data_IF_432696830287
#
_entry.id   IF_432696830287
#
_cell.length_a   1.000
_cell.length_b   1.000
_cell.length_c   1.000
_cell.angle_alpha   90.00
_cell.angle_beta   90.00
_cell.angle_gamma   90.00
#
_symmetry.space_group_name_H-M   'P 1'
#
loop_
_entity.id
_entity.type
_entity.pdbx_description
1 polymer ?
#
# COMPACT_ATOMS: atom_id res chain seq x y z
N UNK A 1 3.52 -8.67 -24.05
CA UNK A 1 3.07 -8.89 -22.84
C UNK A 1 1.62 -7.72 -23.07
N UNK A 2 0.54 -8.38 -23.13
CA UNK A 2 -0.45 -7.67 -23.18
C UNK A 2 -0.59 -6.40 -22.52
N UNK A 3 -0.19 -6.11 -21.22
CA UNK A 3 -0.02 -5.06 -20.69
C UNK A 3 0.35 -3.65 -21.20
N UNK A 4 1.68 -3.48 -21.64
CA UNK A 4 1.57 -2.62 -22.30
C UNK A 4 0.97 -2.24 -23.69
N UNK A 5 0.15 -2.55 -24.06
CA UNK A 5 -0.68 -2.95 -25.00
C UNK A 5 -2.11 -2.05 -24.85
N UNK A 6 -2.65 -2.28 -23.20
CA UNK A 6 -3.91 -1.31 -22.01
C UNK A 6 -3.65 -0.10 -23.36
N UNK A 7 -4.93 0.41 -23.65
CA UNK A 7 -5.25 1.95 -23.57
C UNK A 7 -5.15 2.49 -22.08
N UNK A 8 -5.79 1.84 -20.79
CA UNK A 8 -6.00 2.03 -19.23
C UNK A 8 -4.07 2.89 -19.34
N UNK A 9 -3.53 2.01 -19.47
CA UNK A 9 -1.74 2.43 -19.48
C UNK A 9 -0.90 3.06 -20.40
N UNK A 10 -1.61 3.61 -21.27
CA UNK A 10 -0.83 4.58 -22.16
C UNK A 10 -0.36 5.89 -21.50
N UNK A 11 -1.60 6.46 -20.71
CA UNK A 11 -1.25 7.84 -19.95
C UNK A 11 0.20 7.72 -18.97
N UNK A 12 0.65 6.68 -18.66
CA UNK A 12 1.71 6.33 -17.68
C UNK A 12 2.73 5.60 -18.33
N UNK A 13 3.30 5.38 -19.84
CA UNK A 13 3.53 5.13 -20.64
C UNK A 13 5.24 6.24 -20.61
N UNK A 14 6.34 5.39 -19.97
CA UNK A 14 7.65 6.22 -20.23
C UNK A 14 8.18 5.83 -22.01
N UNK A 15 8.84 6.34 -22.09
CA UNK A 15 9.91 5.90 -24.04
C UNK A 15 11.28 6.43 -23.74
N UNK A 16 12.15 5.41 -24.07
CA UNK A 16 13.02 5.38 -23.79
C UNK A 16 13.72 6.02 -25.33
N UNK A 17 15.07 6.67 -25.68
CA UNK A 17 15.20 7.31 -27.08
C UNK A 17 15.66 6.06 -28.30
N UNK A 18 15.34 4.85 -27.72
CA UNK A 18 14.93 3.49 -28.55
C UNK A 18 14.14 3.47 -29.02
N UNK A 19 12.69 4.34 -28.19
CA UNK A 19 10.93 3.89 -29.05
C UNK A 19 11.01 2.87 -27.72
N UNK A 20 11.60 1.77 -26.72
CA UNK A 20 10.95 0.95 -26.07
C UNK A 20 9.92 1.87 -25.12
N UNK A 21 8.90 0.95 -24.96
CA UNK A 21 7.91 1.66 -23.75
C UNK A 21 7.85 1.11 -22.40
N UNK A 22 8.47 1.51 -21.42
CA UNK A 22 8.43 0.94 -19.92
C UNK A 22 7.39 1.61 -18.88
N UNK A 23 7.28 1.01 -17.80
CA UNK A 23 6.88 1.71 -16.70
C UNK A 23 7.73 1.25 -15.54
N UNK A 24 7.68 2.12 -14.57
CA UNK A 24 8.54 2.39 -13.07
C UNK A 24 7.57 1.31 -12.52
N UNK A 25 8.44 0.02 -12.07
CA UNK A 25 7.60 -0.99 -10.60
C UNK A 25 8.31 -0.43 -9.66
N UNK A 26 7.34 -0.21 -8.83
CA UNK A 26 7.45 0.34 -7.34
C UNK A 26 7.53 -1.01 -6.19
N UNK A 27 8.29 -1.10 -6.04
CA UNK A 27 8.17 -2.45 -4.61
C UNK A 27 8.05 -1.63 -3.57
N UNK A 28 7.39 -1.99 -2.68
CA UNK A 28 7.27 -1.62 -1.16
C UNK A 28 6.13 -2.55 -0.46
N UNK A 29 6.18 -2.30 0.74
CA UNK A 29 5.04 -2.78 1.58
C UNK A 29 4.16 -1.47 1.09
N UNK A 30 2.56 -1.99 0.94
CA UNK A 30 1.34 -1.35 0.21
C UNK A 30 0.62 -0.69 1.26
N UNK A 31 0.65 -1.46 2.88
CA UNK A 31 0.14 -0.71 3.62
C UNK A 31 1.24 0.22 4.34
N UNK A 32 1.90 0.66 3.98
CA UNK A 32 3.00 1.68 4.19
C UNK A 32 2.86 2.99 3.35
N UNK A 33 1.94 2.81 2.51
CA UNK A 33 1.92 4.11 1.20
C UNK A 33 0.17 4.63 1.14
N UNK A 34 0.35 5.50 1.21
CA UNK A 34 -1.00 6.13 1.31
C UNK A 34 -1.08 7.42 0.35
N UNK A 35 -2.27 7.86 -0.73
CA UNK A 35 -2.64 9.19 -1.15
C UNK A 35 -4.19 9.69 -0.68
N UNK A 36 -4.47 10.38 -1.09
CA UNK A 36 -5.60 11.10 -1.12
C UNK A 36 -6.22 11.63 -2.50
N UNK A 37 -6.91 11.01 -2.98
CA UNK A 37 -7.84 11.26 -4.23
C UNK A 37 -9.42 11.44 -4.44
N UNK A 38 -8.77 13.20 -4.83
CA UNK A 38 -9.88 14.24 -4.46
C UNK A 38 -10.86 14.51 -5.31
N UNK A 39 -10.94 14.00 -6.46
CA UNK A 39 -11.78 14.28 -7.35
C UNK A 39 -12.15 12.41 -8.18
N UNK A 40 -13.24 12.62 -8.79
CA UNK A 40 -13.78 12.11 -10.12
C UNK A 40 -12.79 11.08 -10.83
N UNK A 41 -12.28 11.85 -11.11
CA UNK A 41 -11.14 10.90 -12.55
C UNK A 41 -10.04 10.95 -11.57
N UNK A 42 -9.10 11.23 -10.51
CA UNK A 42 -8.40 10.69 -10.57
C UNK A 42 -9.18 9.00 -9.50
N UNK A 43 -9.55 9.06 -8.64
CA UNK A 43 -10.27 7.95 -8.22
C UNK A 43 -10.74 6.86 -9.80
N UNK A 44 -10.94 7.34 -10.51
CA UNK A 44 -11.24 6.51 -11.13
C UNK A 44 -10.00 5.49 -12.34
N UNK A 45 -9.36 6.70 -12.45
CA UNK A 45 -7.82 6.42 -12.90
C UNK A 45 -7.37 5.66 -12.26
N UNK A 46 -7.53 5.54 -10.72
CA UNK A 46 -6.58 4.85 -10.12
C UNK A 46 -7.71 3.00 -9.58
N UNK A 47 -8.77 2.97 -10.00
CA UNK A 47 -8.96 1.88 -9.85
C UNK A 47 -9.07 1.14 -11.42
N UNK A 48 -9.25 1.68 -12.75
CA UNK A 48 -8.62 1.51 -13.77
C UNK A 48 -7.29 0.69 -14.07
N UNK A 49 -6.20 1.58 -13.30
CA UNK A 49 -5.05 1.00 -13.06
C UNK A 49 -5.17 -0.53 -12.47
N UNK A 50 -5.89 -0.76 -10.78
CA UNK A 50 -5.27 -1.58 -10.41
C UNK A 50 -6.29 -3.04 -10.82
N UNK A 51 -7.38 -2.42 -11.68
CA UNK A 51 -7.99 -3.43 -12.69
C UNK A 51 -7.20 -4.08 -13.39
N UNK A 52 -6.54 -3.25 -14.10
CA UNK A 52 -5.51 -3.68 -15.38
C UNK A 52 -4.51 -4.48 -14.49
N UNK A 53 -3.95 -3.93 -13.41
CA UNK A 53 -3.06 -4.93 -12.59
C UNK A 53 -3.36 -6.34 -12.22
N UNK A 54 -4.64 -6.27 -11.76
CA UNK A 54 -5.03 -7.76 -11.74
C UNK A 54 -5.21 -8.54 -12.25
N UNK A 55 -5.89 -8.06 -13.27
CA UNK A 55 -5.79 -8.78 -14.90
C UNK A 55 -4.78 -9.16 -15.53
N UNK A 56 -3.38 -8.76 -15.26
CA UNK A 56 -2.20 -9.13 -15.45
C UNK A 56 -1.80 -9.82 -14.20
N UNK A 57 -2.11 -10.48 -13.33
CA UNK A 57 -1.86 -11.20 -12.40
C UNK A 57 -0.37 -10.04 -11.68
N UNK A 58 -0.47 -8.91 -11.36
CA UNK A 58 0.47 -8.31 -10.76
C UNK A 58 0.44 -8.30 -8.90
N UNK A 59 1.51 -8.75 -8.66
CA UNK A 59 1.38 -9.01 -6.96
C UNK A 59 1.43 -7.82 -6.83
N UNK A 60 0.37 -7.49 -5.53
CA UNK A 60 -0.60 -6.47 -4.02
C UNK A 60 1.10 -5.25 -4.16
N UNK A 61 1.91 -6.56 -3.58
CA UNK A 61 2.78 -5.46 -3.07
C UNK A 61 3.66 -4.38 -4.08
N UNK A 62 3.12 -4.95 -5.49
CA UNK A 62 4.25 -4.36 -6.96
C UNK A 62 2.51 -3.12 -7.13
N UNK A 63 1.86 -3.65 -6.98
CA UNK A 63 0.47 -3.05 -8.05
C UNK A 63 0.13 -1.75 -7.24
N UNK A 64 0.19 -1.86 -5.97
CA UNK A 64 -0.63 -0.85 -5.46
C UNK A 64 0.41 0.55 -5.13
N UNK A 65 1.90 -0.02 -4.94
CA UNK A 65 2.74 1.67 -4.73
C UNK A 65 3.30 1.60 -6.22
N UNK A 66 2.90 0.58 -7.02
CA UNK A 66 3.31 0.95 -8.75
C UNK A 66 2.06 2.32 -9.17
N UNK A 67 1.02 1.69 -9.25
CA UNK A 67 -0.54 2.44 -9.45
C UNK A 67 -0.50 4.08 -8.48
N UNK A 68 -0.11 4.24 -7.51
CA UNK A 68 0.24 5.12 -6.55
C UNK A 68 1.29 6.58 -7.07
N UNK A 69 2.15 5.82 -7.27
CA UNK A 69 3.18 6.36 -7.90
C UNK A 69 3.01 6.93 -9.44
N UNK A 70 2.15 6.25 -10.49
CA UNK A 70 1.47 6.38 -11.58
C UNK A 70 1.18 7.70 -11.66
N UNK A 71 0.42 7.30 -10.36
CA UNK A 71 -0.50 8.76 -9.98
C UNK A 71 -0.53 10.55 -9.59
N UNK A 72 0.97 9.80 -8.76
CA UNK A 72 1.66 10.74 -7.82
C UNK A 72 2.36 11.70 -9.58
N UNK A 73 2.95 11.02 -10.47
CA UNK A 73 3.53 11.39 -11.85
C UNK A 73 2.56 12.13 -12.55
N UNK A 74 0.98 11.23 -12.85
CA UNK A 74 0.49 12.00 -13.59
C UNK A 74 -0.17 13.14 -13.16
N UNK A 75 -0.80 12.87 -11.55
CA UNK A 75 -1.78 14.22 -11.52
C UNK A 75 -1.19 15.06 -10.08
N UNK A 76 0.15 14.91 -9.51
CA UNK A 76 0.55 15.29 -8.72
C UNK A 76 -0.28 15.14 -7.21
N UNK A 77 -0.35 14.22 -7.22
CA UNK A 77 -1.06 13.33 -5.40
C UNK A 77 -0.15 13.53 -4.65
N UNK A 78 -0.19 14.07 -3.27
CA UNK A 78 1.06 13.50 -2.74
C UNK A 78 0.59 12.48 -1.86
N UNK A 79 1.86 11.64 -2.04
CA UNK A 79 1.67 10.76 -1.34
C UNK A 79 2.64 10.41 0.31
N UNK A 80 2.20 9.78 0.92
CA UNK A 80 2.85 9.57 2.70
C UNK A 80 2.78 8.21 3.00
N UNK A 81 3.80 8.19 3.46
CA UNK A 81 4.44 6.90 4.03
C UNK A 81 3.88 7.22 5.44
N UNK A 82 3.35 6.23 5.90
CA UNK A 82 3.14 5.60 7.48
C UNK A 82 4.26 5.37 7.94
N UNK A 83 4.47 5.51 9.77
CA UNK A 83 5.53 4.63 10.23
C UNK A 83 4.88 3.69 11.22
N UNK A 84 5.26 2.82 10.57
CA UNK A 84 4.76 1.44 10.57
C UNK A 84 5.62 0.43 11.77
N UNK A 85 5.11 0.02 12.86
CA UNK A 85 5.90 -1.10 13.62
C UNK A 85 5.55 -2.40 13.03
N UNK A 86 6.39 -3.29 12.55
CA UNK A 86 6.54 -4.20 12.01
C UNK A 86 7.17 -5.36 12.76
N UNK A 87 6.45 -6.37 12.98
CA UNK A 87 7.05 -7.63 13.61
C UNK A 87 6.26 -8.60 12.30
N UNK A 88 7.06 -9.66 12.00
CA UNK A 88 7.24 -10.70 11.31
C UNK A 88 7.20 -11.45 12.04
N UNK A 89 7.80 -11.73 12.87
CA UNK A 89 8.73 -12.96 13.75
C UNK A 89 6.67 -13.82 14.90
N UNK A 90 7.64 -14.21 15.83
CA UNK A 90 6.24 -14.54 16.92
C UNK A 90 5.42 -13.23 17.76
N UNK A 91 5.73 -12.34 17.60
CA UNK A 91 4.94 -10.96 18.24
C UNK A 91 3.47 -10.75 17.05
N UNK A 92 3.48 -10.98 15.70
CA UNK A 92 2.24 -11.12 14.94
C UNK A 92 0.93 -11.81 15.14
N UNK A 93 1.31 -12.80 15.60
CA UNK A 93 0.43 -13.36 16.46
C UNK A 93 -0.10 -13.09 17.75
N UNK A 94 0.48 -12.20 18.45
CA UNK A 94 0.66 -11.03 19.89
C UNK A 94 -0.06 -10.27 20.04
N UNK A 95 -0.88 -9.71 19.78
CA UNK A 95 -0.95 -8.20 18.94
C UNK A 95 -0.72 -7.30 19.71
N UNK A 96 -1.32 -7.64 21.66
CA UNK A 96 -0.93 -6.78 22.63
C UNK A 96 -0.09 -6.63 22.83
N UNK A 97 1.43 -7.93 23.00
CA UNK A 97 2.74 -7.80 22.99
C UNK A 97 3.50 -7.04 21.70
N UNK A 98 3.35 -7.08 20.98
CA UNK A 98 3.36 -6.20 19.67
C UNK A 98 2.94 -5.03 19.73
N UNK A 99 1.88 -4.33 20.26
CA UNK A 99 1.38 -2.73 20.42
C UNK A 99 2.88 -2.69 21.75
N UNK A 100 2.51 -3.09 22.79
CA UNK A 100 3.28 -2.74 24.23
C UNK A 100 4.74 -2.79 24.02
N UNK A 101 5.14 -3.34 22.97
CA UNK A 101 6.51 -3.22 22.39
C UNK A 101 6.96 -2.17 21.80
N UNK A 102 6.20 -1.98 20.69
CA UNK A 102 5.82 -0.52 20.03
C UNK A 102 6.17 0.61 20.38
N UNK A 103 5.20 0.78 21.54
CA UNK A 103 4.61 1.81 22.56
C UNK A 103 6.37 2.30 23.34
N UNK A 104 6.77 1.04 23.60
CA UNK A 104 8.11 1.59 24.09
C UNK A 104 9.12 2.07 23.51
N UNK A 105 9.19 1.55 22.32
CA UNK A 105 10.01 2.81 21.34
C UNK A 105 9.78 4.24 21.47
N UNK A 106 10.40 5.50 21.13
CA UNK A 106 9.86 6.63 21.31
C UNK A 106 9.61 7.01 20.24
N UNK A 107 9.61 6.61 19.22
CA UNK A 107 9.05 6.44 17.73
C UNK A 107 7.37 6.68 17.92
N UNK A 108 7.14 7.47 17.01
CA UNK A 108 5.16 7.50 17.09
C UNK A 108 4.86 6.85 15.98
N UNK A 109 4.44 5.82 16.12
CA UNK A 109 4.18 4.80 14.83
C UNK A 109 2.33 5.16 14.64
N UNK A 110 2.15 5.22 13.10
CA UNK A 110 0.94 5.40 12.93
C UNK A 110 0.44 4.58 12.54
N UNK A 111 0.65 2.69 12.39
CA UNK A 111 0.17 1.45 12.38
C UNK A 111 1.36 0.57 13.25
N UNK A 112 0.44 -0.85 12.68
CA UNK A 112 1.00 -1.35 13.38
C UNK A 112 1.22 -3.11 12.17
N UNK A 113 1.87 -3.55 11.85
CA UNK A 113 1.79 -4.87 10.84
C UNK A 113 2.36 -5.45 10.91
N UNK A 114 2.65 -7.09 11.09
CA UNK A 114 1.13 -7.54 10.63
C UNK A 114 0.31 -7.72 11.74
N UNK A 115 -0.70 -7.52 12.28
CA UNK A 115 -1.08 -7.59 13.04
C UNK A 115 -2.71 -8.95 13.05
N UNK A 116 -2.29 -10.02 13.65
CA UNK A 116 -3.47 -11.15 13.42
C UNK A 116 -4.12 -10.94 14.35
N UNK A 117 -5.90 -10.75 14.22
CA UNK A 117 -6.33 -10.59 15.75
C UNK A 117 -7.51 -11.77 15.09
N UNK A 118 -7.80 -12.52 13.96
CA UNK A 118 -8.48 -13.60 13.95
C UNK A 118 -7.57 -15.21 14.61
N UNK A 119 -6.68 -14.99 15.12
CA UNK A 119 -5.39 -16.38 15.94
C UNK A 119 -5.93 -15.66 17.04
N UNK A 120 -6.13 -14.61 17.48
CA UNK A 120 -6.47 -14.39 19.12
C UNK A 120 -8.22 -14.39 19.41
N UNK A 121 -8.30 -15.66 20.68
CA UNK A 121 -9.66 -15.94 21.01
C UNK A 121 -10.31 -14.66 21.80
N UNK A 122 -9.41 -13.77 22.34
CA UNK A 122 -10.09 -12.14 22.98
C UNK A 122 -9.90 -11.22 22.36
N UNK A 123 -10.13 -11.29 21.42
CA UNK A 123 -10.14 -9.98 19.90
C UNK A 123 -10.98 -8.86 20.84
N UNK A 124 -11.59 -8.97 21.43
CA UNK A 124 -12.75 -7.91 22.59
C UNK A 124 -11.69 -7.47 23.55
N UNK A 125 -11.48 -7.90 24.34
CA UNK A 125 -9.86 -7.65 24.99
C UNK A 125 -9.16 -6.51 23.81
N UNK A 126 -8.55 -7.04 22.86
CA UNK A 126 -8.04 -5.92 22.19
C UNK A 126 -8.55 -4.79 21.86
N UNK A 127 -10.04 -5.02 21.54
CA UNK A 127 -10.63 -3.42 21.20
C UNK A 127 -11.08 -2.75 22.58
N UNK A 128 -11.16 -3.64 23.45
CA UNK A 128 -11.32 -2.60 24.63
C UNK A 128 -9.58 -1.86 25.10
N UNK A 129 -8.82 -2.25 24.79
CA UNK A 129 -6.90 -1.52 24.88
C UNK A 129 -7.06 -0.61 23.74
N UNK A 130 -7.26 -0.65 22.48
CA UNK A 130 -7.39 0.35 22.16
C UNK A 130 -7.82 1.45 21.81
N UNK A 131 -9.17 1.27 22.91
CA UNK A 131 -10.32 2.58 23.20
C UNK A 131 -9.80 3.19 24.19
N UNK A 132 -9.09 2.71 25.00
CA UNK A 132 -8.51 3.05 26.27
C UNK A 132 -7.04 4.21 25.93
N UNK A 133 -6.83 4.12 24.75
CA UNK A 133 -5.46 4.98 24.75
C UNK A 133 -5.82 5.58 23.92
#
# INVERSE_FOLDING_TARGET
MKMFSDERLKPYLHQTSNQTLYINITLGQSDMLYAYLHDLEQKNSFLKLLEMFAENELFLECAIPTALSMMHERFGIKLHNALLCTDWGDLRTKPKEMIDNCMKDEKNYEAYHPVKISSNQNWTQYFDYLTQT
#
